data_IF_069466186101
#
_entry.id   IF_069466186101
#
_cell.length_a   1.000
_cell.length_b   1.000
_cell.length_c   1.000
_cell.angle_alpha   90.00
_cell.angle_beta   90.00
_cell.angle_gamma   90.00
#
_symmetry.space_group_name_H-M   'P 1'
#
loop_
_entity.id
_entity.type
_entity.pdbx_description
1 polymer ?
#
# COMPACT_ATOMS: atom_id res chain seq x y z
N UNK A 1 -11.52 3.05 -11.50
CA UNK A 1 -11.49 2.50 -10.62
C UNK A 1 -10.62 1.41 -9.89
N UNK A 2 -10.42 2.29 -8.77
CA UNK A 2 -9.02 2.36 -8.12
C UNK A 2 -8.91 1.38 -7.18
N UNK A 3 -9.78 0.78 -6.63
CA UNK A 3 -10.60 -1.01 -5.93
C UNK A 3 -10.00 -2.06 -6.84
N UNK A 4 -9.41 -3.15 -6.30
CA UNK A 4 -9.33 -4.73 -6.99
C UNK A 4 -10.81 -5.04 -7.80
N UNK A 5 -11.39 -5.55 -8.99
CA UNK A 5 -12.34 -5.77 -9.51
C UNK A 5 -12.89 -7.47 -8.16
N UNK A 6 -12.48 -8.02 -8.28
CA UNK A 6 -12.27 -9.02 -7.22
C UNK A 6 -12.83 -8.50 -5.30
N UNK A 7 -13.64 -8.70 -4.85
CA UNK A 7 -14.62 -8.53 -4.04
C UNK A 7 -13.62 -9.27 -2.50
N UNK A 8 -13.16 -10.29 -2.58
CA UNK A 8 -12.07 -10.85 -2.00
C UNK A 8 -10.57 -10.63 -2.23
N UNK A 9 -10.26 -9.46 -2.46
CA UNK A 9 -9.01 -8.68 -3.00
C UNK A 9 -9.30 -7.18 -2.11
N UNK A 10 -10.54 -6.96 -2.77
CA UNK A 10 -11.21 -5.25 -3.14
C UNK A 10 -11.67 -4.33 -1.64
N UNK A 11 -11.93 -5.48 -1.02
CA UNK A 11 -13.00 -5.42 0.28
C UNK A 11 -12.64 -5.50 1.40
N UNK A 12 -12.33 -4.51 2.67
CA UNK A 12 -12.45 -5.27 3.92
C UNK A 12 -13.44 -5.45 4.63
N UNK A 13 -13.95 -6.61 5.40
CA UNK A 13 -15.16 -6.75 5.34
C UNK A 13 -15.34 -6.14 6.98
N UNK A 14 -14.42 -6.18 7.96
CA UNK A 14 -14.63 -5.73 9.23
C UNK A 14 -14.90 -4.05 9.12
N UNK A 15 -13.99 -3.40 8.37
CA UNK A 15 -14.17 -2.13 8.05
C UNK A 15 -15.43 -1.48 7.35
N UNK A 16 -15.86 -2.16 6.73
CA UNK A 16 -16.43 -1.77 5.54
C UNK A 16 -15.98 -0.96 4.50
N UNK A 17 -14.74 -1.17 3.94
CA UNK A 17 -13.93 -0.43 2.98
C UNK A 17 -13.41 -1.51 1.99
N UNK A 18 -13.04 -0.02 0.98
CA UNK A 18 -12.83 -0.30 -0.11
C UNK A 18 -10.85 -0.79 -0.18
N UNK A 19 -10.38 -1.79 -0.42
CA UNK A 19 -8.93 -1.89 -0.71
C UNK A 19 -8.55 -1.21 -2.16
N UNK A 20 -7.54 -0.22 -2.04
CA UNK A 20 -6.67 -0.20 -3.19
C UNK A 20 -6.17 -1.74 -3.94
N UNK A 21 -6.44 -1.47 -5.68
CA UNK A 21 -5.67 -2.30 -6.14
C UNK A 21 -3.77 -1.50 -6.97
N UNK A 22 -3.12 -1.89 -5.67
CA UNK A 22 -1.95 -1.88 -5.46
C UNK A 22 -0.81 -2.22 -7.13
N UNK A 23 -1.54 -3.83 -8.12
CA UNK A 23 -0.56 -3.87 -8.84
C UNK A 23 -1.25 -3.09 -10.09
N UNK A 24 -2.43 -2.26 -9.89
CA UNK A 24 -2.12 -1.48 -11.02
C UNK A 24 -1.75 -0.29 -10.90
N UNK A 25 -0.82 -0.08 -12.03
CA UNK A 25 0.08 1.13 -12.22
C UNK A 25 -0.45 2.60 -12.29
N UNK A 26 -1.69 2.85 -12.78
CA UNK A 26 -2.32 4.20 -12.55
C UNK A 26 -2.78 4.78 -11.04
N UNK A 27 -3.10 3.28 -9.83
CA UNK A 27 -3.49 3.52 -8.51
C UNK A 27 -2.12 3.31 -7.91
N UNK A 28 -1.06 2.92 -8.18
CA UNK A 28 0.07 2.80 -7.59
C UNK A 28 0.83 4.57 -7.30
N UNK A 29 0.53 4.82 -9.14
CA UNK A 29 1.30 5.67 -8.79
C UNK A 29 0.49 7.03 -8.15
N UNK A 30 -0.87 7.22 -8.27
CA UNK A 30 -1.23 7.94 -7.53
C UNK A 30 -1.09 8.30 -6.20
N UNK A 31 -1.33 7.03 -5.83
CA UNK A 31 -1.07 6.79 -4.01
C UNK A 31 0.68 7.22 -3.95
N UNK A 32 1.73 7.34 -4.72
CA UNK A 32 3.08 7.43 -4.46
C UNK A 32 2.77 9.03 -4.62
N UNK A 33 2.38 9.46 -5.73
CA UNK A 33 2.35 10.66 -6.10
C UNK A 33 1.73 11.65 -4.64
N UNK A 34 0.79 11.05 -4.22
CA UNK A 34 0.49 11.78 -3.01
C UNK A 34 1.12 11.80 -1.71
N UNK A 35 1.73 10.67 -1.37
CA UNK A 35 3.00 10.64 -0.26
C UNK A 35 3.80 11.74 -0.93
N UNK A 36 4.49 11.81 -2.31
CA UNK A 36 5.92 13.04 -2.92
C UNK A 36 4.95 14.48 -2.36
N UNK A 37 3.58 14.55 -2.84
CA UNK A 37 2.76 15.73 -2.72
C UNK A 37 2.38 16.70 -1.26
N UNK A 38 2.13 15.88 -0.22
CA UNK A 38 2.60 16.01 1.08
C UNK A 38 3.83 16.80 1.45
N UNK A 39 4.88 15.88 1.18
CA UNK A 39 6.35 15.95 1.60
C UNK A 39 6.75 17.61 0.88
N UNK A 40 6.56 17.45 -0.69
CA UNK A 40 7.08 18.28 -1.46
C UNK A 40 6.18 19.54 -0.94
N UNK A 41 4.95 19.84 -1.21
CA UNK A 41 4.25 21.23 -0.97
C UNK A 41 3.71 21.94 1.02
N UNK A 42 3.89 20.87 1.62
CA UNK A 42 3.29 20.68 2.41
C UNK A 42 5.09 20.78 3.62
N UNK A 43 6.13 19.99 3.57
CA UNK A 43 6.91 20.51 4.56
C UNK A 43 6.90 19.46 5.07
N UNK A 44 5.95 18.06 5.13
CA UNK A 44 5.88 17.28 6.28
C UNK A 44 7.46 16.74 6.41
N UNK A 45 7.94 16.07 7.45
CA UNK A 45 9.10 15.28 7.62
C UNK A 45 9.53 13.94 7.81
N UNK A 46 8.02 13.29 7.80
CA UNK A 46 7.57 11.82 7.93
C UNK A 46 6.42 11.60 7.65
N UNK A 47 6.04 10.27 7.08
CA UNK A 47 4.97 9.36 6.86
C UNK A 47 4.86 8.48 7.56
N UNK A 48 3.71 8.37 8.68
CA UNK A 48 3.81 7.05 9.14
C UNK A 48 2.30 6.28 8.89
N UNK A 49 2.15 4.99 8.28
CA UNK A 49 1.28 4.28 7.70
C UNK A 49 0.94 3.76 9.20
N UNK A 50 -0.66 3.11 9.47
CA UNK A 50 -1.45 2.75 10.07
C UNK A 50 -2.09 1.27 9.43
N UNK A 51 -1.82 0.47 10.22
CA UNK A 51 -2.87 -1.43 9.74
C UNK A 51 -1.93 -1.46 8.89
N UNK A 52 -0.58 -1.65 8.40
CA UNK A 52 0.03 -2.59 7.50
C UNK A 52 -0.36 -4.23 7.12
N UNK A 53 -0.52 -4.46 8.38
CA UNK A 53 -0.63 -5.55 8.51
C UNK A 53 -1.87 -6.15 7.20
N UNK A 54 -2.91 -4.86 7.36
CA UNK A 54 -4.13 -5.49 6.39
C UNK A 54 -4.29 -5.17 4.93
N UNK A 55 -2.79 -4.65 4.68
CA UNK A 55 -1.94 -4.53 3.27
C UNK A 55 -1.41 -5.30 2.92
N UNK A 56 -0.46 -6.36 3.64
CA UNK A 56 0.44 -6.96 3.27
C UNK A 56 0.07 -8.64 3.48
N UNK A 57 -0.87 -8.72 3.86
CA UNK A 57 -1.83 -10.11 4.16
C UNK A 57 -2.91 -10.12 3.64
N UNK A 58 -3.68 -11.22 2.45
CA UNK A 58 -4.30 -11.46 1.87
C UNK A 58 -5.97 -12.20 2.71
N UNK A 59 -4.85 -12.53 4.05
CA UNK A 59 -6.42 -13.20 4.53
C UNK A 59 -6.21 -12.22 5.93
N UNK A 60 -5.68 -11.23 5.52
CA UNK A 60 -6.23 -10.18 7.10
C UNK A 60 -8.06 -10.31 7.42
N UNK A 61 -7.98 -10.24 8.69
CA UNK A 61 -9.35 -10.16 8.94
C UNK A 61 -10.47 -11.32 8.62
N UNK A 62 -10.18 -12.23 7.76
CA UNK A 62 -10.65 -13.48 6.76
C UNK A 62 -10.26 -14.71 7.11
N UNK A 63 -11.29 -15.82 7.31
CA UNK A 63 -11.18 -16.50 7.89
C UNK A 63 -11.41 -18.02 7.11
N UNK A 64 -12.07 -17.97 5.47
CA UNK A 64 -11.91 -18.65 4.57
C UNK A 64 -12.34 -18.20 2.88
N UNK A 65 -12.54 -16.92 2.90
CA UNK A 65 -12.71 -16.29 1.97
C UNK A 65 -11.88 -15.06 1.19
N UNK A 66 -10.41 -15.80 1.23
CA UNK A 66 -9.15 -15.08 0.50
C UNK A 66 -8.57 -16.37 -0.73
N UNK A 67 -7.85 -15.00 -1.46
CA UNK A 67 -6.89 -16.14 -2.89
C UNK A 67 -5.35 -15.92 -2.06
N UNK A 68 -4.79 -17.42 -2.54
CA UNK A 68 -3.33 -16.87 -2.47
C UNK A 68 -2.94 -16.65 -3.59
N UNK A 69 -1.59 -15.79 -3.20
CA UNK A 69 -0.83 -15.29 -4.24
C UNK A 69 -0.03 -16.52 -5.14
N UNK A 70 0.48 -16.33 -6.06
CA UNK A 70 1.09 -17.32 -6.69
C UNK A 70 1.94 -17.97 -6.68
N UNK A 71 2.28 -17.92 -5.55
CA UNK A 71 3.34 -18.89 -4.98
C UNK A 71 2.75 -19.98 -3.73
N UNK A 72 1.41 -19.88 -3.42
CA UNK A 72 0.47 -20.31 -2.77
C UNK A 72 0.40 -19.70 -1.33
N UNK A 73 1.40 -18.37 -0.98
CA UNK A 73 1.16 -17.74 0.27
C UNK A 73 0.12 -16.51 0.16
N UNK A 74 0.11 -16.24 1.72
CA UNK A 74 -0.70 -15.20 2.49
C UNK A 74 -0.37 -13.73 1.89
N UNK A 75 0.84 -13.41 1.66
CA UNK A 75 1.41 -12.74 1.12
C UNK A 75 0.96 -11.44 0.32
N UNK A 76 0.45 -10.36 0.44
CA UNK A 76 -0.05 -9.33 -0.81
C UNK A 76 0.79 -8.78 -1.66
N UNK A 77 1.54 -9.47 -2.74
CA UNK A 77 3.09 -9.27 -3.30
C UNK A 77 2.68 -8.16 -3.83
N UNK A 78 1.67 -7.53 -4.08
CA UNK A 78 1.36 -6.04 -4.82
C UNK A 78 1.68 -4.88 -3.75
N UNK A 79 1.31 -5.32 -2.96
CA UNK A 79 1.22 -4.31 -1.52
C UNK A 79 2.49 -3.96 -1.24
N UNK A 80 3.44 -5.28 -0.95
CA UNK A 80 4.44 -5.41 -0.79
C UNK A 80 5.62 -4.30 -1.20
N UNK A 81 5.30 -4.86 -2.61
CA UNK A 81 5.87 -3.93 -3.62
C UNK A 81 5.60 -2.30 -3.75
N UNK A 82 4.49 -2.59 -3.68
CA UNK A 82 3.83 -0.77 -3.51
C UNK A 82 4.60 -0.33 -2.30
N UNK A 83 4.84 -0.68 -1.18
CA UNK A 83 5.70 -0.58 0.25
C UNK A 83 7.07 0.25 -0.20
N UNK A 84 7.25 -1.28 -0.99
CA UNK A 84 8.98 -0.79 -1.07
C UNK A 84 9.86 -0.18 -2.17
N UNK A 85 8.64 0.13 -3.12
CA UNK A 85 8.82 0.90 -3.62
C UNK A 85 8.47 2.48 -3.54
N UNK A 86 7.32 2.92 -2.72
CA UNK A 86 7.37 4.23 -2.08
C UNK A 86 7.99 4.26 -1.56
N UNK A 87 8.90 3.77 -0.46
CA UNK A 87 9.88 3.93 0.35
C UNK A 87 11.31 4.59 -0.21
N UNK A 88 11.28 3.65 -1.43
CA UNK A 88 12.66 3.52 -1.90
C UNK A 88 12.60 5.21 -3.16
N UNK A 89 11.04 5.40 -3.25
CA UNK A 89 11.07 6.55 -3.91
C UNK A 89 11.32 7.55 -3.26
N UNK A 90 11.01 7.40 -2.17
CA UNK A 90 10.54 8.77 -0.75
C UNK A 90 12.57 9.02 -0.37
N UNK A 91 13.00 7.87 0.11
CA UNK A 91 14.09 7.93 0.12
C UNK A 91 15.44 8.67 -0.72
N UNK A 92 14.92 8.00 -2.01
CA UNK A 92 16.22 9.04 -3.43
C UNK A 92 15.44 10.31 -3.60
N UNK A 93 14.29 10.61 -3.03
CA UNK A 93 13.72 12.40 -3.30
C UNK A 93 13.95 13.12 -1.95
N UNK A 94 13.91 12.44 -1.11
CA UNK A 94 14.24 13.11 0.44
C UNK A 94 14.97 12.53 1.23
N UNK A 95 16.06 12.21 0.98
CA UNK A 95 17.43 11.44 1.96
C UNK A 95 17.31 12.40 3.20
N UNK A 96 17.15 11.90 4.41
CA UNK A 96 17.55 12.12 5.84
C UNK A 96 18.34 13.17 5.54
N UNK A 97 18.41 14.59 6.08
CA UNK A 97 19.48 15.62 6.42
C UNK A 97 19.66 14.90 7.95
N UNK A 98 20.84 14.41 7.62
CA UNK A 98 21.39 14.33 9.04
C UNK A 98 22.12 15.70 9.54
N UNK A 99 21.99 16.84 10.21
CA UNK A 99 22.06 18.33 10.91
C UNK A 99 23.05 17.01 12.22
N UNK A 100 24.30 17.15 12.08
CA UNK A 100 25.39 17.02 12.98
C UNK A 100 25.58 17.85 14.48
#
# INVERSE_FOLDING_TARGET
MYEHSDPREGYHQDWNTLIYNYGRREVSNFLVGNALYWIERFGIDALRVDAVASMIYRDYSRKREWIPNEFGGRENLEAIEFLRNTNRILGEQFPVRYNG
#
